data_IF_085197312252
#
_entry.id   IF_085197312252
#
_cell.length_a   1.000
_cell.length_b   1.000
_cell.length_c   1.000
_cell.angle_alpha   90.00
_cell.angle_beta   90.00
_cell.angle_gamma   90.00
#
_symmetry.space_group_name_H-M   'P 1'
#
loop_
_entity.id
_entity.type
_entity.pdbx_description
1 polymer ?
#
# COMPACT_ATOMS: atom_id res chain seq x y z
N UNK A 1 -11.62 -3.92 -7.07
CA UNK A 1 -10.94 -3.02 -6.47
C UNK A 1 -10.92 -3.13 -4.86
N UNK A 2 -9.80 -3.27 -4.25
CA UNK A 2 -9.86 -3.41 -2.83
C UNK A 2 -11.21 -3.36 -2.05
N UNK A 3 -12.06 -2.03 -2.53
CA UNK A 3 -13.20 -1.64 -1.88
C UNK A 3 -12.60 -0.96 -0.63
N UNK A 4 -11.52 -0.55 -0.80
CA UNK A 4 -10.37 -0.27 1.01
C UNK A 4 -11.28 1.27 0.11
N UNK A 5 -11.44 2.34 1.47
CA UNK A 5 -11.07 3.57 1.46
C UNK A 5 -10.02 4.38 1.97
N UNK A 6 -9.30 5.55 1.55
CA UNK A 6 -8.26 6.15 1.88
C UNK A 6 -8.23 6.09 2.99
N UNK A 7 -9.35 6.66 3.95
CA UNK A 7 -9.27 6.66 5.46
C UNK A 7 -8.87 5.53 6.37
N UNK A 8 -9.54 4.51 5.54
CA UNK A 8 -9.35 2.74 5.92
C UNK A 8 -7.55 2.76 6.20
N UNK A 9 -6.73 3.06 4.92
CA UNK A 9 -5.55 2.62 4.44
C UNK A 9 -4.93 3.59 5.43
N UNK A 10 -5.60 5.09 5.81
CA UNK A 10 -4.77 5.57 6.36
C UNK A 10 -4.59 5.29 8.08
N UNK A 11 -5.67 4.78 8.03
CA UNK A 11 -5.89 3.76 9.89
C UNK A 11 -4.98 3.05 10.18
N UNK A 12 -4.71 2.25 9.04
CA UNK A 12 -4.41 0.89 9.12
C UNK A 12 -2.51 1.11 9.47
N UNK A 13 -2.26 2.30 8.42
CA UNK A 13 -0.95 2.32 8.07
C UNK A 13 -0.18 3.43 9.21
N UNK A 14 -1.28 3.77 10.16
CA UNK A 14 -1.32 4.67 11.50
C UNK A 14 -1.04 6.19 10.78
N UNK A 15 -1.41 6.62 9.36
CA UNK A 15 -1.08 8.12 8.83
C UNK A 15 -2.70 8.68 9.59
N UNK A 16 -2.68 10.06 9.58
CA UNK A 16 -3.50 10.81 8.90
C UNK A 16 -4.25 10.52 7.58
N UNK A 17 -5.55 10.63 7.20
CA UNK A 17 -5.95 10.94 5.80
C UNK A 17 -5.66 12.11 5.03
N UNK A 18 -5.15 12.75 5.81
CA UNK A 18 -5.04 14.12 4.71
C UNK A 18 -3.38 13.63 4.47
N UNK A 19 -2.70 12.90 5.44
CA UNK A 19 -1.25 13.07 4.89
C UNK A 19 -1.13 11.82 4.17
N UNK A 20 -1.90 10.73 4.32
CA UNK A 20 -1.94 9.85 2.65
C UNK A 20 -2.32 10.41 1.53
N UNK A 21 -3.75 11.65 1.64
CA UNK A 21 -4.01 12.00 0.17
C UNK A 21 -2.44 12.86 0.04
N UNK A 22 -1.81 13.31 0.68
CA UNK A 22 -0.67 14.02 -0.02
C UNK A 22 0.52 13.51 -0.50
N UNK A 23 0.63 12.31 0.42
CA UNK A 23 1.71 11.37 -0.91
C UNK A 23 0.86 10.51 -1.86
N UNK A 24 -0.04 9.94 -1.98
CA UNK A 24 -0.70 9.94 -3.21
C UNK A 24 -0.48 10.97 -4.30
N UNK A 25 -1.22 12.32 -3.60
CA UNK A 25 -0.33 13.54 -5.11
C UNK A 25 0.10 13.47 -5.81
N UNK A 26 1.11 13.09 -4.79
CA UNK A 26 2.79 13.40 -5.00
C UNK A 26 3.26 14.55 -4.08
N UNK A 27 2.48 15.35 -3.66
CA UNK A 27 2.90 17.06 -2.92
C UNK A 27 3.08 16.59 -1.95
N UNK A 28 4.00 15.44 -1.16
CA UNK A 28 4.37 14.83 0.12
C UNK A 28 5.53 14.05 -0.50
N UNK A 29 6.62 14.18 0.28
CA UNK A 29 7.92 12.96 -0.22
C UNK A 29 7.54 12.04 0.95
N UNK A 30 7.35 10.97 1.22
CA UNK A 30 7.31 9.87 2.51
C UNK A 30 8.53 9.69 3.25
N UNK A 31 8.54 9.32 4.19
CA UNK A 31 9.83 8.66 4.96
C UNK A 31 9.66 7.18 4.66
N UNK A 32 10.94 6.21 4.49
CA UNK A 32 11.17 5.09 4.21
C UNK A 32 10.05 4.13 4.89
N UNK A 33 10.64 4.76 6.87
CA UNK A 33 9.32 4.41 7.85
C UNK A 33 7.87 4.08 7.42
N UNK A 34 7.08 5.59 6.84
CA UNK A 34 5.65 5.85 6.07
C UNK A 34 5.54 5.00 4.99
N UNK A 35 6.50 4.95 3.80
CA UNK A 35 6.20 3.76 2.88
C UNK A 35 6.52 2.39 3.71
N UNK A 36 6.93 2.02 4.38
CA UNK A 36 6.61 0.69 5.05
C UNK A 36 5.68 0.33 6.05
N UNK A 37 5.05 1.48 6.63
CA UNK A 37 3.91 1.34 7.02
C UNK A 37 2.87 1.32 6.08
N UNK A 38 2.71 1.83 5.10
CA UNK A 38 1.45 1.94 4.32
C UNK A 38 1.64 0.27 3.79
N UNK A 39 3.02 -0.16 2.94
CA UNK A 39 3.40 -1.47 2.18
C UNK A 39 2.79 -2.67 3.22
N UNK A 40 2.79 -2.64 5.04
CA UNK A 40 2.55 -3.71 5.86
C UNK A 40 1.22 -3.51 5.53
N UNK A 41 0.20 -2.76 5.76
CA UNK A 41 -1.29 -2.28 6.07
C UNK A 41 -1.73 -2.82 4.69
N UNK A 42 -1.28 -3.02 3.57
CA UNK A 42 -1.51 -3.35 1.98
C UNK A 42 -1.48 -4.41 1.92
N UNK A 43 -0.19 -5.02 2.22
CA UNK A 43 0.18 -6.41 2.36
C UNK A 43 -0.87 -7.38 3.78
N UNK A 44 -1.42 -6.77 4.84
CA UNK A 44 -2.06 -7.44 5.68
C UNK A 44 -3.55 -7.62 5.48
N UNK A 45 -3.83 -6.57 4.20
CA UNK A 45 -4.81 -6.76 3.19
C UNK A 45 -4.90 -8.02 2.46
N UNK A 46 -4.06 -8.78 1.84
CA UNK A 46 -3.87 -9.81 1.23
C UNK A 46 -3.05 -9.30 0.12
N UNK A 47 -2.67 -7.80 -0.45
CA UNK A 47 -1.67 -7.61 -1.58
C UNK A 47 -0.45 -8.25 -1.10
N UNK A 48 0.73 -8.32 -2.20
CA UNK A 48 2.09 -8.70 -2.42
C UNK A 48 2.74 -7.64 -3.44
N UNK A 49 3.36 -6.96 -2.53
CA UNK A 49 4.27 -6.61 -3.26
C UNK A 49 5.76 -7.19 -3.99
N UNK A 50 5.29 -7.07 -5.47
CA UNK A 50 6.97 -7.87 -5.64
C UNK A 50 8.07 -7.16 -6.31
N UNK A 51 8.96 -7.98 -6.03
CA UNK A 51 10.53 -7.51 -6.38
C UNK A 51 10.79 -7.13 -7.55
N UNK A 52 12.04 -6.08 -7.64
CA UNK A 52 12.04 -5.96 -9.16
C UNK A 52 12.81 -7.21 -9.72
N UNK A 53 12.25 -7.94 -10.99
CA UNK A 53 12.80 -9.10 -11.29
C UNK A 53 11.95 -10.63 -10.71
N UNK A 54 11.50 -10.14 -9.69
CA UNK A 54 9.86 -11.56 -9.10
C UNK A 54 9.54 -12.61 -10.12
N UNK A 55 10.16 -12.93 -10.74
CA UNK A 55 9.54 -14.38 -11.68
C UNK A 55 8.58 -15.37 -11.03
N UNK A 56 8.08 -15.44 -9.99
CA UNK A 56 6.87 -16.36 -9.53
C UNK A 56 5.37 -15.74 -10.71
N UNK A 57 4.92 -17.45 -10.23
CA UNK A 57 3.59 -17.70 -11.27
C UNK A 57 2.51 -16.51 -10.94
N UNK A 58 2.01 -16.00 -11.88
CA UNK A 58 1.20 -14.67 -11.53
C UNK A 58 1.11 -13.95 -12.04
N UNK A 59 0.77 -13.40 -13.07
CA UNK A 59 0.70 -11.90 -13.78
C UNK A 59 0.77 -10.67 -12.84
N UNK A 60 1.36 -9.64 -13.85
CA UNK A 60 1.85 -8.36 -13.14
C UNK A 60 0.68 -7.84 -12.28
N UNK A 61 0.97 -7.19 -10.60
CA UNK A 61 0.35 -6.24 -9.92
C UNK A 61 -0.97 -6.42 -9.19
N UNK A 62 -1.94 -7.78 -9.21
CA UNK A 62 -2.62 -7.91 -7.37
C UNK A 62 -2.38 -9.72 -7.57
N UNK A 63 -2.74 -9.77 -6.44
CA UNK A 63 -3.60 -11.59 -5.70
C UNK A 63 -4.21 -10.70 -4.77
N UNK A 64 -5.69 -12.12 -4.56
CA UNK A 64 -6.03 -12.24 -3.34
C UNK A 64 -5.83 -13.54 -2.76
N UNK A 65 -6.14 -13.57 -1.56
CA UNK A 65 -5.55 -15.02 -0.40
C UNK A 65 -6.73 -15.41 -0.72
N UNK A 66 -6.91 -16.82 -0.94
CA UNK A 66 -7.93 -17.90 -0.47
C UNK A 66 -8.28 -17.65 1.03
#
# INVERSE_FOLDING_TARGET
MLGMTQAELAKLAGLSTTGLNNIERGSADPKASTLSAIQLALEGRGIVFLANGDNRDGGPGVRLKA
#
